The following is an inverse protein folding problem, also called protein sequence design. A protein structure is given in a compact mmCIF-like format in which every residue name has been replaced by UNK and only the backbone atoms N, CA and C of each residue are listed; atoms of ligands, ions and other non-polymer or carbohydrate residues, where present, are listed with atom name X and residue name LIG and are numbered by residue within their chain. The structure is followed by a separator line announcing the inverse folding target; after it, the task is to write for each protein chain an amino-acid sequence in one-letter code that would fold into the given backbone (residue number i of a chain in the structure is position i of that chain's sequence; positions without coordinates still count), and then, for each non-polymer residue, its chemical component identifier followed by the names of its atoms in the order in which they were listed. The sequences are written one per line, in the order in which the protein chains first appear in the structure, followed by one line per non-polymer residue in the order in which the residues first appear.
data_IF_145600727480
#
_entry.id   IF_145600727480
#
_cell.length_a   1.000
_cell.length_b   1.000
_cell.length_c   1.000
_cell.angle_alpha   90.00
_cell.angle_beta   90.00
_cell.angle_gamma   90.00
#
_symmetry.space_group_name_H-M   'P 1'
#
loop_
_entity.id
_entity.type
_entity.pdbx_description
1 polymer ?
#
# COMPACT_ATOMS: atom_id res chain seq x y z
N UNK A 1 -9.19 3.56 59.20
CA UNK A 1 -7.65 4.51 59.07
C UNK A 1 -7.58 3.50 57.80
N UNK A 2 -8.11 3.86 56.43
CA UNK A 2 -7.81 2.49 55.38
C UNK A 2 -7.91 3.18 54.34
N UNK A 3 -8.61 4.14 53.68
CA UNK A 3 -8.14 4.49 52.66
C UNK A 3 -6.98 5.15 52.15
N UNK A 4 -6.74 6.14 53.11
CA UNK A 4 -5.19 7.17 52.70
C UNK A 4 -4.12 6.02 52.45
N UNK A 5 -3.79 4.86 53.10
CA UNK A 5 -2.81 3.96 52.87
C UNK A 5 -2.67 3.20 51.53
N UNK A 6 -3.82 2.93 51.16
CA UNK A 6 -4.43 2.18 50.05
C UNK A 6 -3.60 3.29 49.11
N UNK A 7 -4.09 4.60 48.87
CA UNK A 7 -3.82 5.74 47.67
C UNK A 7 -2.30 5.70 48.18
N UNK A 8 -1.33 5.55 49.34
CA UNK A 8 -0.20 5.72 49.38
C UNK A 8 0.72 5.37 48.97
N UNK A 9 -0.04 3.53 48.84
CA UNK A 9 0.64 2.30 48.07
C UNK A 9 0.46 2.41 46.50
N UNK A 10 -0.41 2.63 46.10
CA UNK A 10 -1.03 2.42 44.39
C UNK A 10 0.18 3.60 43.57
N UNK A 11 0.14 4.57 44.19
CA UNK A 11 0.66 5.94 43.65
C UNK A 11 2.48 5.44 43.09
N UNK A 12 3.12 4.47 44.20
CA UNK A 12 4.62 4.20 43.98
C UNK A 12 4.52 3.24 42.97
N UNK A 13 3.41 2.41 42.43
CA UNK A 13 3.55 1.44 42.08
C UNK A 13 2.73 1.18 40.78
N UNK A 14 2.22 2.20 40.84
CA UNK A 14 1.89 2.85 38.80
C UNK A 14 3.34 3.66 38.78
N UNK A 15 4.10 4.34 38.90
CA UNK A 15 4.76 5.67 39.13
C UNK A 15 5.92 3.76 38.74
N UNK A 16 6.25 3.23 39.40
CA UNK A 16 7.16 2.05 39.12
C UNK A 16 6.50 1.05 37.84
N UNK A 17 5.61 1.02 37.79
CA UNK A 17 5.55 0.64 35.73
C UNK A 17 5.31 1.45 34.89
N UNK A 18 5.19 2.61 34.92
CA UNK A 18 6.02 3.77 34.53
C UNK A 18 7.23 3.84 33.85
N UNK A 19 8.41 2.83 34.66
CA UNK A 19 9.80 2.89 34.22
C UNK A 19 10.38 1.80 33.73
N UNK A 20 9.50 0.95 33.30
CA UNK A 20 9.50 -0.38 33.12
C UNK A 20 9.67 -0.69 31.70
N UNK A 21 9.15 0.30 30.77
CA UNK A 21 9.34 0.28 29.50
C UNK A 21 10.85 1.41 28.76
N UNK A 22 11.53 1.70 29.55
CA UNK A 22 12.68 2.70 29.06
C UNK A 22 13.87 1.48 29.12
N UNK A 23 14.17 0.31 28.21
CA UNK A 23 15.52 0.03 27.80
C UNK A 23 15.32 -0.40 26.31
N UNK A 24 15.95 0.69 25.86
CA UNK A 24 16.31 0.42 24.32
C UNK A 24 17.76 -0.32 24.30
N UNK A 25 17.82 -1.60 24.56
CA UNK A 25 18.64 -2.45 24.46
C UNK A 25 18.52 -2.96 22.94
N UNK A 26 19.72 -2.09 22.23
CA UNK A 26 20.37 -2.70 20.81
C UNK A 26 20.48 -4.01 21.06
N UNK A 27 20.06 -4.82 20.42
CA UNK A 27 20.48 -6.24 20.55
C UNK A 27 21.88 -6.40 19.68
N UNK A 28 22.17 -7.45 20.08
CA UNK A 28 23.69 -7.73 19.21
C UNK A 28 23.21 -9.20 18.46
N UNK A 29 22.10 -9.24 17.57
CA UNK A 29 21.68 -9.71 16.59
C UNK A 29 22.35 -10.04 15.90
N UNK A 30 22.97 -11.10 15.22
CA UNK A 30 24.26 -11.78 13.78
C UNK A 30 23.39 -10.67 13.13
N UNK A 31 24.80 -10.07 12.04
CA UNK A 31 24.07 -10.19 10.57
C UNK A 31 24.28 -11.42 9.94
N UNK A 32 23.16 -11.61 9.33
CA UNK A 32 22.53 -12.66 8.06
C UNK A 32 23.46 -12.99 7.79
N UNK A 33 23.55 -14.33 7.11
CA UNK A 33 24.96 -14.64 5.60
C UNK A 33 24.65 -13.70 4.55
N UNK A 34 22.93 -14.02 4.38
CA UNK A 34 22.59 -13.51 2.89
C UNK A 34 22.18 -12.05 3.58
N UNK A 35 22.93 -11.29 3.92
CA UNK A 35 22.19 -9.86 4.11
C UNK A 35 21.90 -8.33 3.38
N UNK A 36 20.95 -8.44 3.67
CA UNK A 36 20.08 -7.08 3.17
C UNK A 36 20.55 -5.65 3.26
N UNK A 37 21.34 -5.17 2.56
CA UNK A 37 21.44 -3.24 2.71
C UNK A 37 20.26 -2.66 3.22
N UNK A 38 20.31 -1.62 3.28
CA UNK A 38 19.55 -0.64 3.53
C UNK A 38 18.39 -0.81 2.51
N UNK A 39 19.28 -0.17 1.39
CA UNK A 39 17.85 -0.10 0.18
C UNK A 39 16.98 -1.20 -0.18
N UNK A 40 17.83 -2.66 -0.69
CA UNK A 40 17.26 -3.61 -0.42
C UNK A 40 16.35 -4.41 0.52
N UNK A 41 16.53 -3.69 1.48
CA UNK A 41 15.54 -3.75 2.70
C UNK A 41 13.85 -3.14 2.58
N UNK A 42 14.52 -1.53 2.25
CA UNK A 42 13.39 -1.12 1.58
C UNK A 42 12.31 -1.52 0.62
N UNK A 43 13.32 -2.16 -0.86
CA UNK A 43 12.69 -2.42 -1.42
C UNK A 43 11.76 -3.69 -1.64
N UNK A 44 12.36 -4.94 -0.90
CA UNK A 44 11.71 -5.91 -0.30
C UNK A 44 10.42 -6.32 0.59
N UNK A 45 10.69 -5.22 2.08
CA UNK A 45 9.71 -4.80 2.93
C UNK A 45 8.62 -4.21 2.26
N UNK A 46 8.65 -3.32 0.90
CA UNK A 46 7.58 -2.09 0.02
C UNK A 46 6.94 -3.21 -0.62
N UNK A 47 7.44 -4.39 -0.74
CA UNK A 47 6.68 -5.24 -1.65
C UNK A 47 5.40 -6.22 -0.93
N UNK A 48 6.63 -6.66 0.11
CA UNK A 48 5.92 -7.82 1.34
C UNK A 48 4.74 -6.18 2.30
N UNK A 49 4.61 -5.06 1.99
CA UNK A 49 3.63 -4.34 2.70
C UNK A 49 2.61 -4.33 1.49
N UNK A 50 2.56 -4.46 0.15
CA UNK A 50 1.63 -4.57 -0.83
C UNK A 50 0.76 -5.93 -0.88
N UNK A 51 1.43 -6.97 -0.75
CA UNK A 51 1.17 -7.96 -0.99
C UNK A 51 0.06 -8.10 0.76
N UNK A 52 0.68 -7.89 2.02
CA UNK A 52 -0.38 -7.71 3.30
C UNK A 52 -1.12 -6.70 2.98
N UNK A 53 -1.31 -5.78 2.32
CA UNK A 53 -2.41 -5.13 2.17
C UNK A 53 -2.97 -5.18 1.09
N UNK A 54 -3.09 -6.13 -0.44
CA UNK A 54 -3.78 -6.64 -0.84
C UNK A 54 -4.48 -7.90 -0.34
N UNK A 55 -3.32 -9.03 0.67
CA UNK A 55 -4.55 -10.42 0.97
C UNK A 55 -5.53 -9.09 2.67
N UNK A 56 -5.08 -8.56 3.02
CA UNK A 56 -6.22 -7.81 4.20
C UNK A 56 -6.97 -7.36 3.43
N UNK A 57 -7.28 -6.66 2.02
CA UNK A 57 -8.20 -6.03 1.30
C UNK A 57 -8.93 -7.43 0.98
N UNK A 58 -8.34 -8.57 0.06
CA UNK A 58 -9.41 -9.46 -0.24
C UNK A 58 -10.14 -10.04 0.80
N UNK A 59 -9.78 -10.34 2.20
CA UNK A 59 -10.28 -10.92 3.61
C UNK A 59 -11.46 -10.32 3.76
N UNK A 60 -11.09 -8.73 3.63
CA UNK A 60 -12.44 -7.97 4.11
C UNK A 60 -13.38 -8.18 3.12
N UNK A 61 -13.21 -8.28 1.88
CA UNK A 61 -13.93 -8.15 0.72
C UNK A 61 -14.74 -9.38 0.30
N UNK A 62 -14.30 -10.71 1.53
CA UNK A 62 -15.01 -11.91 0.74
C UNK A 62 -14.57 -12.66 -0.15
N UNK A 63 -12.78 -12.28 -0.48
CA UNK A 63 -12.49 -12.96 -2.04
C UNK A 63 -11.67 -13.95 -0.92
N UNK A 64 -11.51 -15.10 -2.21
CA UNK A 64 -11.16 -16.73 -1.44
C UNK A 64 -9.40 -15.90 -1.66
N UNK A 65 -9.14 -15.73 -0.31
CA UNK A 65 -7.33 -14.74 -0.58
C UNK A 65 -6.43 -15.76 0.53
N UNK A 66 -7.36 -16.85 1.23
CA UNK A 66 -6.17 -17.63 2.06
C UNK A 66 -5.29 -18.53 1.19
N UNK A 67 -5.71 -19.02 -0.13
CA UNK A 67 -4.96 -19.91 -0.98
C UNK A 67 -4.18 -19.13 -1.65
N UNK A 68 -3.28 -17.72 -1.60
CA UNK A 68 -2.87 -17.45 -2.54
C UNK A 68 -1.51 -16.70 -1.88
N UNK A 69 -1.70 -16.70 -0.09
CA UNK A 69 -0.73 -16.21 0.42
C UNK A 69 0.36 -16.29 0.38
N UNK A 70 0.76 -17.53 0.15
CA UNK A 70 2.27 -18.25 -0.17
C UNK A 70 2.47 -17.78 -1.29
N UNK A 71 2.02 -17.84 -2.50
CA UNK A 71 1.83 -17.90 -4.12
C UNK A 71 2.47 -16.27 -3.39
N UNK A 72 1.98 -15.13 -3.09
CA UNK A 72 2.39 -13.81 -3.57
C UNK A 72 3.78 -13.84 -2.75
N UNK A 73 4.16 -13.68 -1.58
CA UNK A 73 5.48 -13.90 -0.60
C UNK A 73 6.53 -14.78 -2.07
N UNK A 74 5.99 -15.57 -2.25
CA UNK A 74 6.96 -16.50 -3.47
C UNK A 74 7.51 -15.93 -4.20
N UNK A 75 6.45 -14.89 -5.00
CA UNK A 75 6.77 -13.96 -6.21
C UNK A 75 7.68 -12.61 -6.05
N UNK A 76 7.72 -12.01 -4.73
CA UNK A 76 8.85 -11.74 -4.46
C UNK A 76 10.19 -12.46 -3.93
N UNK A 77 10.28 -13.03 -3.28
CA UNK A 77 11.04 -14.01 -3.13
C UNK A 77 11.57 -14.20 -4.42
N UNK A 78 11.26 -14.72 -5.13
CA UNK A 78 11.59 -14.58 -6.68
C UNK A 78 12.65 -13.73 -7.46
N UNK A 79 11.69 -12.55 -7.28
CA UNK A 79 12.17 -11.19 -8.17
C UNK A 79 13.34 -10.55 -7.26
N UNK A 80 13.56 -11.15 -5.96
CA UNK A 80 14.95 -10.41 -4.94
C UNK A 80 15.95 -11.62 -5.04
N UNK A 81 15.67 -12.68 -5.56
CA UNK A 81 16.25 -13.88 -5.63
C UNK A 81 17.07 -14.09 -3.84
N UNK A 82 15.84 -14.60 -3.09
CA UNK A 82 16.07 -14.67 -1.64
C UNK A 82 14.80 -15.77 -1.25
N UNK A 83 15.51 -16.16 -0.18
CA UNK A 83 14.36 -17.03 0.35
C UNK A 83 13.50 -16.50 1.67
N UNK A 84 12.87 -17.20 2.29
CA UNK A 84 11.88 -17.05 3.24
C UNK A 84 13.15 -16.86 4.14
N UNK A 85 13.53 -17.74 4.74
CA UNK A 85 14.45 -17.77 5.47
C UNK A 85 15.72 -16.21 5.33
N UNK A 86 15.95 -16.21 4.81
CA UNK A 86 16.58 -15.17 4.14
C UNK A 86 15.91 -13.46 4.78
N UNK A 87 14.86 -13.67 4.36
CA UNK A 87 13.70 -12.44 4.77
C UNK A 87 13.41 -12.39 6.15
N UNK A 88 13.58 -13.44 6.91
CA UNK A 88 12.99 -13.83 8.01
C UNK A 88 14.26 -13.02 9.36
N UNK A 89 15.61 -13.89 8.32
CA UNK A 89 16.86 -13.24 9.38
C UNK A 89 16.91 -12.01 8.87
N UNK A 90 17.15 -11.36 8.28
CA UNK A 90 17.09 -10.01 8.04
C UNK A 90 16.18 -9.12 8.40
N UNK A 91 14.78 -9.09 8.82
CA UNK A 91 13.32 -8.64 9.39
C UNK A 91 14.22 -8.46 10.60
N UNK A 92 14.73 -9.96 11.35
CA UNK A 92 15.11 -9.87 12.75
C UNK A 92 16.09 -9.07 12.91
N UNK A 93 17.36 -8.91 12.31
CA UNK A 93 18.55 -8.04 12.31
C UNK A 93 18.05 -6.72 12.17
N UNK A 94 17.18 -6.09 11.42
CA UNK A 94 16.44 -4.69 11.18
C UNK A 94 16.17 -4.25 12.56
N UNK A 95 14.46 -5.39 13.03
CA UNK A 95 14.03 -4.97 13.98
C UNK A 95 14.41 -4.83 15.53
N UNK A 96 15.60 -6.00 15.35
CA UNK A 96 16.84 -5.29 16.58
C UNK A 96 17.31 -4.08 16.55
N UNK A 97 17.62 -3.24 15.77
CA UNK A 97 17.90 -2.15 15.62
C UNK A 97 16.72 -0.91 15.63
N UNK A 98 16.77 -0.65 16.56
CA UNK A 98 15.24 0.43 16.36
C UNK A 98 15.25 1.87 15.52
N UNK A 99 16.29 2.34 15.96
CA UNK A 99 16.69 3.68 15.06
C UNK A 99 16.97 2.99 13.19
N UNK A 100 17.15 1.99 12.90
CA UNK A 100 17.30 1.44 11.52
C UNK A 100 16.64 1.21 10.92
N UNK A 101 15.03 0.02 12.01
CA UNK A 101 14.20 -0.12 11.06
C UNK A 101 13.35 1.00 11.60
N UNK A 102 13.43 2.49 12.26
CA UNK A 102 12.59 3.39 11.78
C UNK A 102 12.89 4.24 10.69
N UNK A 103 14.24 4.29 10.10
CA UNK A 103 14.43 4.84 8.79
C UNK A 103 14.11 3.88 7.53
N UNK A 104 14.58 2.56 7.94
CA UNK A 104 13.70 1.56 6.57
C UNK A 104 11.90 1.95 6.80
N UNK A 105 11.38 1.72 7.63
CA UNK A 105 10.01 2.22 7.33
C UNK A 105 9.36 3.33 7.01
N UNK A 106 10.49 4.88 7.48
CA UNK A 106 9.95 5.65 6.22
C UNK A 106 10.07 5.96 5.48
N UNK A 107 11.54 4.59 4.69
CA UNK A 107 11.75 5.66 3.53
C UNK A 107 10.55 4.04 2.58
N UNK A 108 9.92 2.73 3.38
CA UNK A 108 9.06 2.18 2.67
C UNK A 108 7.65 3.03 2.33
N UNK A 109 7.21 3.67 3.80
CA UNK A 109 6.23 5.20 3.49
C UNK A 109 6.73 6.00 2.30
N UNK A 110 7.50 6.29 1.92
CA UNK A 110 7.98 7.04 0.72
C UNK A 110 7.88 6.29 -0.23
N UNK A 111 8.27 5.30 -0.51
CA UNK A 111 7.88 4.34 -1.64
C UNK A 111 6.47 4.03 -1.62
N UNK A 112 6.06 3.99 -1.17
CA UNK A 112 4.05 3.78 -1.26
C UNK A 112 3.43 4.70 -1.60
N UNK A 113 3.68 5.92 -1.11
CA UNK A 113 3.39 7.13 -1.22
C UNK A 113 3.83 7.36 -2.69
N UNK A 114 4.85 7.73 -3.10
CA UNK A 114 4.85 7.48 -4.31
C UNK A 114 4.45 6.76 -5.19
N UNK A 115 4.38 5.28 -5.24
CA UNK A 115 3.75 4.51 -6.05
C UNK A 115 2.56 4.49 -6.19
N UNK A 116 1.64 5.43 -5.34
CA UNK A 116 0.20 5.69 -4.88
C UNK A 116 -0.04 6.69 -5.45
N UNK A 117 0.62 7.98 -5.30
CA UNK A 117 0.65 9.51 -6.26
C UNK A 117 1.03 8.52 -8.04
N UNK A 118 1.70 7.88 -8.16
CA UNK A 118 2.08 7.75 -9.72
C UNK A 118 0.83 6.92 -9.94
N UNK A 119 -0.31 5.84 -9.53
CA UNK A 119 -1.11 5.29 -9.95
C UNK A 119 -2.62 6.04 -9.75
N UNK A 120 -2.44 7.28 -9.50
CA UNK A 120 -3.64 8.05 -9.06
C UNK A 120 -3.62 8.82 -10.41
N UNK A 121 -2.15 9.45 -11.00
CA UNK A 121 -1.84 10.40 -11.75
C UNK A 121 -2.50 9.50 -12.87
N UNK A 122 -1.93 8.28 -12.98
CA UNK A 122 -2.40 7.14 -14.23
C UNK A 122 -3.95 7.27 -14.28
N UNK A 123 -4.86 7.42 -13.43
CA UNK A 123 -6.32 6.86 -13.64
C UNK A 123 -6.81 8.26 -13.88
N UNK A 124 -6.33 9.34 -13.48
CA UNK A 124 -6.30 10.85 -13.85
C UNK A 124 -6.55 10.53 -15.55
N UNK A 125 -5.43 10.69 -15.70
CA UNK A 125 -5.09 11.02 -17.35
C UNK A 125 -5.95 9.71 -17.92
N UNK A 126 -6.22 8.50 -17.72
CA UNK A 126 -6.82 7.70 -18.11
C UNK A 126 -8.42 8.34 -18.45
N UNK A 127 -8.99 8.73 -17.40
CA UNK A 127 -10.30 9.38 -17.45
C UNK A 127 -10.68 10.29 -18.25
N UNK A 128 -9.16 11.55 -17.86
CA UNK A 128 -9.68 12.49 -19.22
C UNK A 128 -9.61 11.78 -20.66
N UNK A 129 -8.86 10.79 -21.05
CA UNK A 129 -8.80 10.57 -21.87
C UNK A 129 -9.89 9.79 -22.55
N UNK A 130 -10.67 9.07 -21.68
CA UNK A 130 -11.85 8.40 -22.13
C UNK A 130 -13.20 9.49 -21.64
N UNK A 131 -12.86 10.39 -21.39
CA UNK A 131 -14.28 11.39 -21.05
C UNK A 131 -13.59 12.42 -22.55
N UNK A 132 -12.77 12.38 -23.12
CA UNK A 132 -12.48 13.27 -24.33
C UNK A 132 -13.20 12.17 -25.59
N UNK A 133 -12.87 10.80 -25.58
CA UNK A 133 -13.33 9.93 -26.38
C UNK A 133 -14.81 9.98 -26.37
N UNK A 134 -15.25 10.09 -25.54
CA UNK A 134 -17.07 10.17 -25.47
C UNK A 134 -17.34 11.26 -26.09
N UNK A 135 -16.33 12.90 -25.77
CA UNK A 135 -17.23 13.76 -26.37
C UNK A 135 -16.99 13.71 -28.30
N UNK A 136 -16.04 12.98 -28.75
CA UNK A 136 -15.67 12.74 -30.11
C UNK A 136 -16.87 12.07 -30.53
N UNK A 137 -16.98 10.89 -29.97
CA UNK A 137 -18.14 9.68 -30.12
C UNK A 137 -19.25 10.55 -30.12
N UNK A 138 -19.41 11.73 -29.74
CA UNK A 138 -21.16 12.25 -28.89
C UNK A 138 -21.41 13.41 -30.42
N UNK A 139 -20.36 13.79 -30.37
CA UNK A 139 -20.07 15.04 -31.33
C UNK A 139 -20.76 14.24 -32.69
N UNK A 140 -19.89 13.05 -33.46
CA UNK A 140 -19.69 12.47 -34.56
C UNK A 140 -20.96 12.36 -34.66
N UNK A 141 -21.70 11.50 -33.46
CA UNK A 141 -23.41 10.96 -34.20
C UNK A 141 -24.03 12.28 -34.34
N UNK A 142 -24.04 13.11 -33.27
CA UNK A 142 -25.14 14.68 -33.36
C UNK A 142 -24.92 15.25 -35.01
N UNK A 143 -23.59 15.13 -35.71
CA UNK A 143 -23.37 15.74 -36.91
C UNK A 143 -23.98 14.99 -37.73
N UNK A 144 -23.98 13.11 -37.51
CA UNK A 144 -24.32 11.90 -38.91
C UNK A 144 -26.13 12.81 -38.32
N UNK A 145 -26.79 12.70 -37.31
CA UNK A 145 -28.44 13.03 -37.34
C UNK A 145 -28.72 14.32 -37.42
N UNK A 146 -27.82 15.66 -37.61
CA UNK A 146 -28.24 16.52 -38.51
C UNK A 146 -28.22 16.74 -40.03
N UNK A 147 -27.16 15.83 -40.03
CA UNK A 147 -27.28 15.76 -41.78
C UNK A 147 -28.64 15.28 -42.39
N UNK A 148 -28.97 13.94 -41.23
CA UNK A 148 -30.22 13.12 -41.55
C UNK A 148 -31.84 14.11 -41.77
N UNK A 149 -31.18 15.09 -40.82
CA UNK A 149 -32.40 15.63 -40.93
C UNK A 149 -32.62 16.85 -41.50
N UNK A 150 -30.90 17.36 -42.33
CA UNK A 150 -30.98 18.28 -43.09
C UNK A 150 -31.81 17.62 -44.61
N UNK A 151 -30.93 16.41 -45.15
CA UNK A 151 -31.93 15.52 -46.02
C UNK A 151 -33.40 15.37 -45.94
N UNK A 152 -33.87 14.69 -45.20
CA UNK A 152 -35.26 14.57 -44.76
C UNK A 152 -36.14 15.95 -44.94
N UNK A 153 -35.38 17.50 -44.68
CA UNK A 153 -36.62 18.75 -44.63
C UNK A 153 -36.34 18.30 -45.72
N UNK A 154 -35.06 18.36 -47.08
CA UNK A 154 -35.15 18.86 -48.35
C UNK A 154 -35.84 18.31 -49.04
N UNK A 155 -36.01 16.75 -48.92
CA UNK A 155 -36.81 16.09 -49.70
C UNK A 155 -38.40 16.05 -49.06
N UNK A 156 -38.61 17.05 -48.58
CA UNK A 156 -40.18 17.12 -48.04
C UNK A 156 -40.33 18.44 -48.71
N UNK A 157 -39.47 19.36 -48.65
CA UNK A 157 -39.88 20.69 -49.46
C UNK A 157 -40.19 20.72 -51.15
N UNK A 158 -39.35 19.51 -52.24
CA UNK A 158 -39.37 18.72 -53.29
C UNK A 158 -40.23 18.60 -53.72
N UNK A 159 -41.10 17.36 -52.64
CA UNK A 159 -42.27 16.69 -53.30
C UNK A 159 -43.78 17.36 -52.77
N UNK A 160 -43.90 18.74 -52.38
CA UNK A 160 -44.70 19.99 -52.70
C UNK A 160 -44.69 21.11 -53.62
#
# INVERSE_FOLDING_TARGET
METKTIKKVIYPIILLLLSACYNINESNTPIPENFFNKEKMVDVLTDIQIIEGTLIYNRVNNKDGKELKEEYYNQVFLEYNITALDFKQNMDYYTSKPKLMEEVLDNVLENLNERQAKLEQKIANEKVIEDSLRLIYTQDSIKIADSIQQIKNKNLSVNN
#
